data_IF_220159964676
#
_entry.id   IF_220159964676
#
_cell.length_a   1.000
_cell.length_b   1.000
_cell.length_c   1.000
_cell.angle_alpha   90.00
_cell.angle_beta   90.00
_cell.angle_gamma   90.00
#
_symmetry.space_group_name_H-M   'P 1'
#
loop_
_entity.id
_entity.type
_entity.pdbx_description
1 polymer ?
#
# COMPACT_ATOMS: atom_id res chain seq x y z
N UNK A 1 -42.64 -55.34 0.97
CA UNK A 1 -41.48 -54.29 1.24
C UNK A 1 -40.33 -54.87 -0.01
N UNK A 2 -39.87 -53.68 -0.49
CA UNK A 2 -38.27 -54.12 -0.88
C UNK A 2 -37.29 -54.39 0.29
N UNK A 3 -36.73 -55.83 0.05
CA UNK A 3 -35.50 -55.90 0.71
C UNK A 3 -34.07 -55.05 0.40
N UNK A 4 -33.70 -54.43 1.99
CA UNK A 4 -32.66 -53.42 1.74
C UNK A 4 -31.35 -55.09 1.86
N UNK A 5 -30.16 -54.38 0.96
CA UNK A 5 -29.09 -55.90 0.96
C UNK A 5 -27.87 -55.04 2.02
N UNK A 6 -27.30 -55.08 2.84
CA UNK A 6 -25.99 -54.76 3.64
C UNK A 6 -24.51 -55.99 3.18
N UNK A 7 -23.57 -54.85 2.86
CA UNK A 7 -22.23 -54.95 2.18
C UNK A 7 -21.17 -55.00 3.03
N UNK A 8 -19.85 -55.46 3.72
CA UNK A 8 -18.89 -55.23 4.08
C UNK A 8 -17.99 -55.27 2.79
N UNK A 9 -16.92 -54.10 2.67
CA UNK A 9 -15.65 -54.58 1.87
C UNK A 9 -14.64 -53.49 2.26
N UNK A 10 -13.36 -54.05 1.46
CA UNK A 10 -12.13 -53.01 1.81
C UNK A 10 -11.56 -52.63 0.58
N UNK A 11 -12.76 -51.92 -0.41
CA UNK A 11 -12.38 -51.57 -1.59
C UNK A 11 -14.18 -51.09 -2.41
N UNK A 12 -13.80 -50.16 -2.55
CA UNK A 12 -14.73 -49.26 -3.59
C UNK A 12 -15.78 -50.51 -4.95
N UNK A 13 -16.83 -50.63 -4.74
CA UNK A 13 -17.36 -51.59 -5.76
C UNK A 13 -17.15 -51.04 -7.17
N UNK A 14 -16.82 -51.84 -7.64
CA UNK A 14 -16.94 -51.65 -9.79
C UNK A 14 -18.36 -52.17 -9.63
N UNK A 15 -19.47 -52.12 -9.63
CA UNK A 15 -20.76 -52.64 -9.46
C UNK A 15 -21.29 -52.33 -8.28
N UNK A 16 -22.59 -51.76 -8.23
CA UNK A 16 -23.44 -51.43 -7.23
C UNK A 16 -24.69 -52.34 -7.30
N UNK A 17 -25.36 -52.95 -6.32
CA UNK A 17 -26.28 -53.51 -6.32
C UNK A 17 -27.52 -52.35 -5.78
N UNK A 18 -28.57 -52.56 -6.73
CA UNK A 18 -29.52 -51.77 -5.79
C UNK A 18 -30.26 -52.20 -4.67
N UNK A 19 -30.80 -50.69 -3.84
CA UNK A 19 -31.30 -51.43 -2.85
C UNK A 19 -30.54 -51.89 -1.50
N UNK A 20 -29.15 -51.42 -1.36
CA UNK A 20 -28.40 -51.82 -0.72
C UNK A 20 -27.54 -51.03 0.10
N UNK A 21 -27.02 -51.38 1.41
CA UNK A 21 -26.42 -50.65 2.22
C UNK A 21 -24.24 -51.14 1.92
N UNK A 22 -23.54 -50.27 1.72
CA UNK A 22 -22.10 -50.74 2.14
C UNK A 22 -21.22 -50.28 2.59
N UNK A 23 -20.49 -51.04 3.81
CA UNK A 23 -19.39 -50.47 4.68
C UNK A 23 -18.42 -50.82 3.89
N UNK A 24 -17.24 -49.78 3.98
CA UNK A 24 -16.07 -49.93 2.76
C UNK A 24 -14.80 -49.29 4.11
N UNK A 25 -14.21 -50.06 4.55
CA UNK A 25 -12.97 -49.97 5.40
C UNK A 25 -12.10 -50.34 4.66
N UNK A 26 -10.78 -49.82 4.95
CA UNK A 26 -9.28 -49.64 4.25
C UNK A 26 -8.23 -49.31 5.31
N UNK A 27 -7.17 -49.22 4.94
CA UNK A 27 -5.99 -48.34 5.85
C UNK A 27 -6.87 -47.05 6.27
N UNK A 28 -6.72 -45.89 5.70
CA UNK A 28 -7.19 -45.10 5.81
C UNK A 28 -8.37 -44.34 5.49
N UNK A 29 -9.30 -45.10 5.66
CA UNK A 29 -10.62 -44.05 5.93
C UNK A 29 -11.80 -45.57 6.11
N UNK A 30 -13.06 -45.02 6.46
CA UNK A 30 -14.27 -45.90 7.13
C UNK A 30 -15.23 -44.55 6.00
N UNK A 31 -15.97 -45.40 4.98
CA UNK A 31 -17.08 -44.85 4.40
C UNK A 31 -18.37 -45.48 4.30
N UNK A 32 -19.52 -45.51 4.53
CA UNK A 32 -20.64 -45.44 4.10
C UNK A 32 -21.72 -44.74 2.67
N UNK A 33 -22.22 -45.93 2.41
CA UNK A 33 -22.51 -45.90 0.56
C UNK A 33 -24.13 -46.54 0.65
N UNK A 34 -25.49 -45.67 0.21
CA UNK A 34 -26.43 -46.15 0.38
C UNK A 34 -26.99 -46.47 -1.16
N UNK A 35 -27.41 -47.42 -1.94
CA UNK A 35 -27.45 -47.19 -3.23
C UNK A 35 -29.57 -47.23 -3.50
N UNK A 36 -29.79 -46.87 -4.10
CA UNK A 36 -30.94 -46.40 -4.87
C UNK A 36 -31.73 -47.82 -5.58
N UNK A 37 -33.03 -47.37 -5.78
CA UNK A 37 -33.51 -49.16 -6.54
C UNK A 37 -33.29 -48.89 -8.23
N UNK A 38 -32.16 -48.25 -8.60
CA UNK A 38 -31.54 -48.27 -9.68
C UNK A 38 -30.50 -48.59 -9.20
N UNK A 39 -29.73 -48.92 -8.70
CA UNK A 39 -28.31 -49.09 -7.91
C UNK A 39 -27.47 -48.20 -7.84
N UNK A 40 -27.91 -46.74 -8.11
CA UNK A 40 -26.90 -46.01 -7.77
C UNK A 40 -26.16 -45.44 -6.60
N UNK A 41 -24.93 -45.41 -6.33
CA UNK A 41 -24.85 -45.33 -5.10
C UNK A 41 -24.79 -43.40 -4.35
N UNK A 42 -24.96 -43.35 -3.11
CA UNK A 42 -24.94 -41.87 -2.65
C UNK A 42 -24.19 -42.65 -1.27
N UNK A 43 -22.87 -41.71 -1.00
CA UNK A 43 -22.27 -41.48 0.03
C UNK A 43 -22.97 -40.97 1.71
N UNK A 44 -22.90 -41.54 2.59
CA UNK A 44 -23.46 -40.97 3.75
C UNK A 44 -22.31 -40.58 4.46
N UNK A 45 -21.18 -40.15 4.47
CA UNK A 45 -20.12 -39.79 5.08
C UNK A 45 -18.68 -40.28 4.12
N UNK A 46 -18.29 -39.40 3.18
CA UNK A 46 -16.89 -40.08 2.42
C UNK A 46 -15.97 -38.53 2.88
N UNK A 47 -14.70 -38.92 2.69
CA UNK A 47 -13.36 -38.02 2.75
C UNK A 47 -13.83 -36.77 1.61
N UNK A 48 -14.26 -36.73 0.70
CA UNK A 48 -14.59 -36.28 -0.64
C UNK A 48 -15.65 -34.94 0.01
N UNK A 49 -16.58 -35.37 0.18
CA UNK A 49 -17.60 -34.80 0.92
C UNK A 49 -17.51 -34.16 1.94
N UNK A 50 -16.73 -34.65 2.74
CA UNK A 50 -15.92 -34.02 4.33
C UNK A 50 -15.07 -32.49 3.66
N UNK A 51 -13.91 -33.02 2.69
CA UNK A 51 -13.40 -31.96 1.93
C UNK A 51 -13.83 -31.07 1.21
N UNK A 52 -14.81 -31.25 0.86
CA UNK A 52 -15.55 -30.47 0.03
C UNK A 52 -16.46 -29.45 1.15
N UNK A 53 -16.95 -30.16 1.99
CA UNK A 53 -17.86 -28.70 3.11
C UNK A 53 -16.60 -27.85 3.46
N UNK A 54 -15.39 -28.33 3.84
CA UNK A 54 -14.38 -28.05 4.42
C UNK A 54 -14.04 -27.09 3.66
N UNK A 55 -14.07 -27.22 2.45
CA UNK A 55 -13.55 -26.00 1.63
C UNK A 55 -14.35 -24.93 0.85
N UNK A 56 -15.56 -25.37 0.69
CA UNK A 56 -16.60 -24.66 1.15
C UNK A 56 -16.99 -23.24 1.75
N UNK A 57 -16.37 -23.92 2.98
CA UNK A 57 -16.52 -23.21 4.50
C UNK A 57 -15.45 -22.26 4.77
N UNK A 58 -14.19 -22.74 4.33
CA UNK A 58 -13.13 -21.98 4.32
C UNK A 58 -12.83 -21.00 3.16
N UNK A 59 -13.25 -21.16 1.85
CA UNK A 59 -13.30 -20.29 0.92
C UNK A 59 -14.18 -18.87 1.20
N UNK A 60 -14.89 -19.24 1.83
CA UNK A 60 -16.19 -18.14 2.24
C UNK A 60 -15.12 -17.26 3.70
N UNK A 61 -14.52 -17.79 4.14
CA UNK A 61 -13.39 -16.64 4.89
C UNK A 61 -12.78 -15.82 4.00
N UNK A 62 -13.48 -15.02 3.83
CA UNK A 62 -12.76 -13.38 3.78
C UNK A 62 -12.00 -13.01 5.15
N UNK A 63 -10.50 -12.95 5.08
CA UNK A 63 -9.58 -12.39 6.16
C UNK A 63 -9.70 -10.93 6.52
N UNK A 64 -10.16 -10.63 4.69
CA UNK A 64 -9.73 -8.98 4.57
C UNK A 64 -10.76 -8.77 3.41
N UNK A 65 -11.58 -7.77 4.22
CA UNK A 65 -12.94 -6.88 3.09
C UNK A 65 -12.41 -5.78 2.81
N UNK A 66 -12.26 -5.04 1.71
CA UNK A 66 -11.94 -4.06 0.70
C UNK A 66 -13.33 -3.58 0.49
N UNK A 67 -13.24 -2.18 0.86
CA UNK A 67 -14.28 -1.39 0.52
C UNK A 67 -14.12 -0.26 0.29
N UNK A 68 -14.54 0.81 -0.64
CA UNK A 68 -14.39 2.59 -1.00
C UNK A 68 -14.65 3.32 0.06
N UNK A 69 -15.26 3.34 0.66
CA UNK A 69 -16.12 4.29 2.00
C UNK A 69 -15.84 3.60 2.98
N UNK A 70 -16.34 4.81 4.13
CA UNK A 70 -16.57 4.34 5.44
C UNK A 70 -18.31 4.19 5.37
N UNK A 71 -19.05 4.70 4.71
CA UNK A 71 -20.15 4.75 4.43
C UNK A 71 -20.75 2.75 3.46
N UNK A 72 -19.67 2.80 2.74
CA UNK A 72 -19.84 0.93 2.17
C UNK A 72 -19.61 -0.19 3.58
N UNK A 73 -18.25 0.10 4.27
CA UNK A 73 -18.11 -0.15 5.27
C UNK A 73 -19.35 -0.90 6.28
N UNK A 74 -19.90 0.78 7.07
CA UNK A 74 -21.15 0.49 7.93
C UNK A 74 -22.55 -0.23 7.32
N UNK A 75 -22.47 -0.21 6.05
CA UNK A 75 -23.30 -1.18 5.56
C UNK A 75 -23.27 -2.84 5.30
N UNK A 76 -22.01 -3.12 5.65
CA UNK A 76 -21.49 -4.51 5.75
C UNK A 76 -21.86 -5.48 6.63
N UNK A 77 -22.34 -6.78 6.16
CA UNK A 77 -23.30 -7.80 6.88
C UNK A 77 -22.17 -8.83 7.18
N UNK A 78 -21.55 -8.73 8.63
CA UNK A 78 -20.30 -9.35 8.67
C UNK A 78 -20.73 -10.32 9.84
N UNK A 79 -20.69 -11.52 10.18
CA UNK A 79 -21.02 -12.36 11.18
C UNK A 79 -19.93 -13.25 12.08
N UNK A 80 -18.77 -12.63 11.36
CA UNK A 80 -17.18 -13.14 12.47
C UNK A 80 -16.14 -12.02 12.01
N UNK A 81 -15.33 -12.11 13.13
CA UNK A 81 -14.46 -11.14 13.09
C UNK A 81 -13.71 -10.81 11.91
N UNK A 82 -13.35 -10.01 10.99
CA UNK A 82 -12.88 -9.44 9.91
C UNK A 82 -12.37 -8.39 9.68
N UNK A 83 -11.15 -8.18 9.10
CA UNK A 83 -10.34 -7.07 8.98
C UNK A 83 -10.55 -6.26 7.29
N UNK A 84 -11.65 -4.89 7.44
CA UNK A 84 -11.67 -4.24 6.62
C UNK A 84 -10.73 -3.30 6.28
N UNK A 85 -10.06 -2.88 4.99
CA UNK A 85 -9.70 -1.95 4.85
C UNK A 85 -10.65 -1.11 4.17
N UNK A 86 -10.17 0.10 4.06
CA UNK A 86 -11.35 1.51 3.57
C UNK A 86 -10.11 2.29 2.75
N UNK A 87 -10.86 2.15 1.46
CA UNK A 87 -9.71 2.99 0.55
C UNK A 87 -9.83 4.26 1.07
N UNK A 88 -10.71 5.02 1.03
CA UNK A 88 -11.40 6.39 1.13
C UNK A 88 -11.92 6.63 2.23
N UNK A 89 -11.01 6.47 3.42
CA UNK A 89 -11.77 6.87 5.20
C UNK A 89 -12.24 8.20 5.56
N UNK A 90 -12.05 9.17 4.70
CA UNK A 90 -12.55 10.50 5.28
C UNK A 90 -14.23 10.86 5.91
N UNK A 91 -14.90 9.71 5.59
CA UNK A 91 -15.79 9.68 6.83
C UNK A 91 -15.88 9.44 7.78
N UNK A 92 -14.51 9.18 8.48
CA UNK A 92 -14.28 8.72 9.83
C UNK A 92 -13.19 10.42 10.11
N UNK A 93 -14.56 10.98 11.41
CA UNK A 93 -13.82 12.27 11.96
C UNK A 93 -12.28 12.08 11.63
N UNK A 94 -11.49 10.91 12.46
CA UNK A 94 -10.14 10.96 12.73
C UNK A 94 -9.03 10.84 11.46
N UNK A 95 -10.18 10.62 10.42
CA UNK A 95 -9.19 10.38 9.23
C UNK A 95 -9.09 11.59 8.18
N UNK A 96 -7.99 12.51 8.07
CA UNK A 96 -8.87 13.71 7.31
C UNK A 96 -8.04 13.29 5.62
N UNK A 97 -7.78 12.43 5.07
CA UNK A 97 -7.95 11.73 3.97
C UNK A 97 -7.34 10.34 3.54
N UNK A 98 -7.05 9.92 3.09
CA UNK A 98 -6.72 8.02 2.44
C UNK A 98 -7.06 7.38 2.94
N UNK A 99 -6.69 6.35 3.54
CA UNK A 99 -7.37 4.86 3.79
C UNK A 99 -7.12 4.59 5.08
N UNK A 100 -8.17 3.82 5.88
CA UNK A 100 -7.78 3.22 7.18
C UNK A 100 -8.20 1.56 7.24
N UNK A 101 -7.78 0.38 8.34
CA UNK A 101 -7.56 -0.29 8.40
C UNK A 101 -8.50 -0.43 9.61
N UNK A 102 -9.57 -1.37 9.52
CA UNK A 102 -10.66 -1.83 10.53
C UNK A 102 -10.59 -2.65 10.93
N UNK A 103 -10.14 -3.44 12.50
CA UNK A 103 -10.85 -4.70 12.93
C UNK A 103 -12.12 -4.66 13.27
N UNK A 104 -13.22 -5.93 12.99
CA UNK A 104 -14.76 -5.75 12.99
C UNK A 104 -14.68 -7.59 14.22
N UNK A 105 -15.25 -6.53 15.45
CA UNK A 105 -15.82 -7.48 16.17
C UNK A 105 -17.22 -8.05 16.12
N UNK A 106 -17.55 -9.25 15.95
CA UNK A 106 -18.67 -10.01 15.64
C UNK A 106 -19.33 -10.40 16.81
N UNK A 107 -18.56 -9.65 18.08
CA UNK A 107 -19.11 -9.89 19.42
C UNK A 107 -19.94 -8.87 19.85
N UNK A 108 -19.25 -7.52 19.60
CA UNK A 108 -20.11 -6.23 19.98
C UNK A 108 -20.41 -5.70 19.04
N UNK A 109 -21.05 -6.03 17.28
CA UNK A 109 -20.71 -5.70 16.67
C UNK A 109 -20.20 -4.22 16.00
N UNK A 110 -18.71 -4.36 16.49
CA UNK A 110 -18.26 -2.55 16.66
C UNK A 110 -16.99 -2.70 15.54
N UNK A 111 -16.64 -1.67 14.63
CA UNK A 111 -15.43 -1.50 14.19
C UNK A 111 -14.02 -1.14 15.42
N UNK A 112 -13.40 -1.44 15.42
CA UNK A 112 -11.72 -0.51 15.70
C UNK A 112 -11.03 0.04 14.79
N UNK A 113 -10.33 1.18 14.71
CA UNK A 113 -9.41 1.12 13.86
C UNK A 113 -7.84 1.17 14.49
N UNK A 114 -7.43 0.21 13.56
CA UNK A 114 -6.39 -0.26 13.96
C UNK A 114 -4.80 0.67 13.12
N UNK A 115 -5.34 0.93 11.90
CA UNK A 115 -4.20 2.11 11.45
C UNK A 115 -5.26 2.65 10.42
N UNK A 116 -4.26 4.02 10.00
CA UNK A 116 -4.79 5.02 9.10
C UNK A 116 -3.57 5.16 8.26
N UNK A 117 -3.60 5.06 6.65
CA UNK A 117 -3.01 5.38 6.03
C UNK A 117 -3.24 7.03 5.13
N UNK A 118 -2.91 8.06 5.97
CA UNK A 118 -2.62 9.48 5.42
C UNK A 118 -1.58 9.60 4.98
N UNK A 119 -1.54 10.76 4.04
CA UNK A 119 -0.17 11.29 3.79
C UNK A 119 0.66 11.59 4.84
N UNK A 120 1.79 11.12 5.25
CA UNK A 120 2.77 11.52 6.10
C UNK A 120 2.66 12.80 5.73
N UNK A 121 2.15 13.96 6.75
CA UNK A 121 2.68 15.26 7.41
C UNK A 121 3.60 15.92 8.01
N UNK A 122 4.75 15.45 6.94
CA UNK A 122 5.68 15.57 8.05
C UNK A 122 6.68 16.91 7.86
N UNK A 123 5.83 17.91 9.06
CA UNK A 123 6.78 19.35 9.36
C UNK A 123 8.36 18.98 10.13
N UNK A 124 9.07 18.88 8.99
CA UNK A 124 10.44 18.94 9.00
C UNK A 124 10.76 20.00 9.86
N UNK A 125 11.80 20.52 10.70
CA UNK A 125 12.41 21.06 11.44
C UNK A 125 13.99 21.61 10.84
N UNK A 126 13.81 22.70 10.27
CA UNK A 126 15.19 23.00 9.37
C UNK A 126 16.29 22.19 9.71
N UNK A 127 16.21 22.27 11.23
CA UNK A 127 17.08 22.40 12.49
C UNK A 127 17.83 20.48 12.24
N UNK A 128 16.68 19.85 11.88
CA UNK A 128 16.96 18.19 11.88
C UNK A 128 17.38 17.86 10.73
N UNK A 129 17.97 18.64 9.61
CA UNK A 129 18.40 18.07 8.39
C UNK A 129 19.65 17.98 8.14
N UNK A 130 19.59 16.44 7.97
CA UNK A 130 21.31 16.32 8.01
C UNK A 130 21.87 16.54 6.49
N UNK A 131 23.11 17.13 6.39
CA UNK A 131 23.79 17.47 5.34
C UNK A 131 23.63 18.70 4.48
N UNK A 132 22.52 19.39 5.44
CA UNK A 132 22.20 20.85 5.06
C UNK A 132 22.92 22.23 5.31
N UNK A 133 22.86 23.27 4.28
CA UNK A 133 23.27 24.13 4.15
C UNK A 133 23.95 24.81 5.78
N UNK A 134 24.67 25.48 6.31
CA UNK A 134 24.66 25.88 7.63
C UNK A 134 24.74 27.36 7.20
N UNK A 135 24.67 28.12 6.58
CA UNK A 135 24.33 29.12 5.81
C UNK A 135 23.28 29.92 6.82
N UNK A 136 22.87 30.41 7.34
CA UNK A 136 21.50 31.32 7.56
C UNK A 136 20.95 32.25 6.37
N UNK A 137 19.43 32.25 6.25
CA UNK A 137 18.87 32.97 5.33
C UNK A 137 19.68 34.65 5.06
N UNK A 138 20.02 35.32 6.31
CA UNK A 138 20.50 36.40 5.86
C UNK A 138 22.09 36.11 5.51
N UNK A 139 23.01 35.17 5.72
CA UNK A 139 23.81 35.05 4.59
C UNK A 139 23.91 34.80 3.58
N UNK A 140 22.97 34.16 3.34
CA UNK A 140 22.30 34.13 1.70
C UNK A 140 22.21 35.48 1.08
N UNK A 141 21.57 35.99 1.91
CA UNK A 141 21.05 37.18 1.35
C UNK A 141 22.28 38.25 1.41
N UNK A 142 22.88 38.43 2.23
CA UNK A 142 24.47 39.24 2.04
C UNK A 142 25.36 38.91 1.09
N UNK A 143 25.64 37.22 0.95
CA UNK A 143 26.89 36.81 -0.13
C UNK A 143 26.15 37.47 -1.46
N UNK A 144 24.40 37.66 -1.70
CA UNK A 144 23.90 38.28 -2.90
C UNK A 144 23.85 39.52 -3.52
N UNK A 145 23.64 40.37 -1.76
CA UNK A 145 24.28 41.22 -1.65
C UNK A 145 25.71 41.63 -2.16
N UNK A 146 26.63 41.27 -1.57
CA UNK A 146 27.95 41.14 -1.86
C UNK A 146 28.50 40.93 -3.18
N UNK A 147 27.60 40.01 -4.35
CA UNK A 147 28.04 39.77 -5.50
C UNK A 147 27.98 41.22 -6.39
N UNK A 148 27.58 42.68 -6.28
CA UNK A 148 27.46 43.29 -6.97
C UNK A 148 27.94 44.64 -6.15
N UNK A 149 29.07 44.39 -4.67
CA UNK A 149 29.39 45.22 -4.83
C UNK A 149 31.15 45.34 -4.77
N UNK A 150 31.43 47.12 -4.97
CA UNK A 150 33.28 46.83 -5.04
C UNK A 150 33.34 48.24 -4.63
N UNK A 151 34.87 47.77 -3.27
CA UNK A 151 34.69 49.26 -2.74
C UNK A 151 35.38 50.35 -3.12
N UNK A 152 36.19 49.77 -4.33
CA UNK A 152 36.97 50.59 -5.63
C UNK A 152 35.80 50.75 -6.81
N UNK A 153 34.59 50.63 -6.90
CA UNK A 153 33.65 50.61 -7.77
C UNK A 153 33.72 52.54 -8.53
N UNK A 154 33.91 53.48 -7.93
CA UNK A 154 33.80 55.04 -8.34
C UNK A 154 35.81 54.62 -9.15
N UNK A 155 36.08 54.00 -8.52
CA UNK A 155 37.70 53.97 -9.65
C UNK A 155 37.24 52.89 -10.46
N UNK A 156 36.95 52.23 -11.07
CA UNK A 156 36.67 51.50 -11.59
C UNK A 156 35.89 51.65 -12.83
N UNK A 157 34.99 52.72 -12.61
CA UNK A 157 34.13 53.27 -13.08
C UNK A 157 34.49 54.59 -14.28
N UNK A 158 36.17 54.96 -13.88
CA UNK A 158 37.10 55.65 -13.88
C UNK A 158 37.92 54.97 -15.55
N UNK A 159 38.07 53.70 -15.28
CA UNK A 159 38.11 52.90 -16.24
C UNK A 159 37.54 53.00 -17.77
N UNK A 160 37.88 53.52 -19.14
CA UNK A 160 37.66 53.25 -19.64
C UNK A 160 38.19 53.07 -21.30
N UNK A 161 37.67 53.08 -22.40
CA UNK A 161 38.61 52.69 -24.08
C UNK A 161 38.13 53.92 -24.25
N UNK A 162 39.40 54.45 -25.15
CA UNK A 162 38.54 55.96 -26.29
C UNK A 162 38.06 55.44 -28.15
N UNK A 163 37.92 55.78 -28.96
CA UNK A 163 37.57 55.52 -30.43
C UNK A 163 38.47 54.89 -30.85
N UNK A 164 39.92 54.94 -30.65
CA UNK A 164 41.11 54.28 -31.02
C UNK A 164 41.25 52.71 -30.42
N UNK A 165 40.56 52.50 -29.79
CA UNK A 165 40.79 51.45 -28.24
C UNK A 165 41.68 51.56 -27.19
N UNK A 166 42.39 52.45 -27.31
CA UNK A 166 43.30 53.01 -26.19
C UNK A 166 42.72 53.01 -24.79
N UNK A 167 43.15 52.60 -23.77
CA UNK A 167 42.55 52.27 -22.24
C UNK A 167 42.94 53.78 -21.68
N UNK A 168 41.58 54.32 -21.12
CA UNK A 168 41.79 55.27 -20.23
C UNK A 168 41.39 55.04 -18.94
N UNK A 169 41.79 56.18 -18.20
CA UNK A 169 41.48 56.87 -17.03
C UNK A 169 40.67 58.18 -16.16
N UNK A 170 39.75 57.62 -16.34
CA UNK A 170 38.63 59.70 -16.06
C UNK A 170 38.55 59.84 -17.40
N UNK A 171 38.55 60.05 -18.28
CA UNK A 171 38.72 60.33 -19.92
C UNK A 171 39.89 60.75 -20.78
N UNK A 172 40.88 60.49 -19.83
CA UNK A 172 42.62 60.82 -20.15
C UNK A 172 43.41 59.31 -20.66
N UNK A 173 43.87 59.27 -21.62
CA UNK A 173 44.42 58.03 -22.40
C UNK A 173 45.43 57.76 -21.48
N UNK A 174 45.38 56.11 -20.74
CA UNK A 174 46.70 56.70 -20.17
C UNK A 174 47.63 55.79 -20.88
N UNK A 175 48.61 56.45 -21.33
CA UNK A 175 50.07 56.49 -21.82
C UNK A 175 51.27 56.41 -20.65
N UNK A 176 52.58 55.32 -21.26
CA UNK A 176 53.29 54.70 -19.87
C UNK A 176 54.62 56.02 -20.24
N UNK A 177 54.20 56.51 -21.19
CA UNK A 177 55.33 57.71 -21.83
C UNK A 177 54.56 58.57 -22.56
N UNK A 178 54.50 60.39 -21.74
CA UNK A 178 54.43 61.63 -22.70
C UNK A 178 55.98 61.90 -22.94
N UNK A 179 55.96 61.73 -24.03
CA UNK A 179 57.52 61.95 -24.81
C UNK A 179 57.74 64.00 -24.58
N UNK A 180 58.54 64.57 -23.69
CA UNK A 180 58.70 65.76 -23.80
C UNK A 180 60.60 65.80 -23.96
N UNK A 181 60.89 65.43 -25.45
CA UNK A 181 62.27 65.89 -25.91
C UNK A 181 63.32 65.92 -24.55
N UNK A 182 63.71 64.32 -24.51
CA UNK A 182 65.29 64.50 -23.95
C UNK A 182 66.14 65.25 -25.38
#
# INVERSE_FOLDING_TARGET
MAKTKFFKKSTLPSTWEPNAFYYIVNSNFAESYVTSSTGAPKAIGNTEMINNLIDNKISGMNLLEIVGTIAQRDALNLTVNTMVLVTDATGDPTVGSGAALYAYSSANDTFTKVAEYESMDATIQWSNIQGKPLSTPASIDLAVANSHTHANKIQLDKVSEDSSGEITYGGNTVRPWDSVDW
#
